data_IF_838608393268
#
_entry.id   IF_838608393268
#
_cell.length_a   1.000
_cell.length_b   1.000
_cell.length_c   1.000
_cell.angle_alpha   90.00
_cell.angle_beta   90.00
_cell.angle_gamma   90.00
#
_symmetry.space_group_name_H-M   'P 1'
#
loop_
_entity.id
_entity.type
_entity.pdbx_description
1 polymer ?
#
# COMPACT_ATOMS: atom_id res chain seq x y z
N UNK A 1 -4.43 19.82 -16.36
CA UNK A 1 -5.06 20.45 -17.55
C UNK A 1 -6.27 19.62 -17.95
N UNK A 2 -7.36 20.58 -18.48
CA UNK A 2 -8.87 20.00 -18.08
C UNK A 2 -8.89 20.33 -19.39
N UNK A 3 -9.94 19.38 -20.22
CA UNK A 3 -10.24 19.59 -21.82
C UNK A 3 -11.74 20.64 -21.50
N UNK A 4 -10.86 21.45 -22.63
CA UNK A 4 -12.06 22.70 -22.92
C UNK A 4 -11.82 24.07 -22.14
N UNK A 5 -10.23 23.80 -21.74
CA UNK A 5 -9.67 25.20 -21.00
C UNK A 5 -9.07 25.88 -21.74
N UNK A 6 -9.53 27.37 -21.90
CA UNK A 6 -8.90 28.31 -22.81
C UNK A 6 -7.80 28.79 -22.72
N UNK A 7 -6.65 28.40 -22.98
CA UNK A 7 -5.44 28.83 -22.99
C UNK A 7 -5.24 30.34 -24.23
N UNK A 8 -4.15 31.23 -23.28
CA UNK A 8 -3.50 32.52 -23.70
C UNK A 8 -2.49 32.06 -24.39
N UNK A 9 -2.86 33.04 -26.02
CA UNK A 9 -1.12 32.71 -27.19
C UNK A 9 -0.47 33.70 -26.42
N UNK A 10 0.28 33.16 -26.26
CA UNK A 10 1.74 33.53 -25.78
C UNK A 10 2.27 34.99 -26.87
N UNK A 11 2.37 34.70 -28.16
CA UNK A 11 2.25 35.61 -29.08
C UNK A 11 0.90 35.59 -30.05
N UNK A 12 0.33 37.04 -30.38
CA UNK A 12 -0.75 37.07 -31.17
C UNK A 12 -0.67 36.43 -33.01
N UNK A 13 -1.34 35.40 -32.95
CA UNK A 13 -1.05 35.10 -34.24
C UNK A 13 -2.24 35.37 -35.04
N UNK A 14 -1.98 35.59 -36.47
CA UNK A 14 -3.63 36.75 -36.64
C UNK A 14 -3.96 35.36 -37.34
N UNK A 15 -5.51 35.73 -37.31
CA UNK A 15 -6.80 34.45 -37.78
C UNK A 15 -6.95 33.40 -36.71
N UNK A 16 -6.11 33.64 -34.86
CA UNK A 16 -6.59 32.46 -33.86
C UNK A 16 -7.50 33.40 -33.09
N UNK A 17 -9.06 33.56 -32.98
CA UNK A 17 -9.76 34.11 -31.98
C UNK A 17 -9.90 33.44 -30.76
N UNK A 18 -9.46 31.90 -30.62
CA UNK A 18 -9.33 31.19 -29.23
C UNK A 18 -8.57 29.51 -29.76
N UNK A 19 -7.71 29.52 -28.37
CA UNK A 19 -7.45 28.39 -28.27
C UNK A 19 -7.68 27.70 -27.27
N UNK A 20 -8.10 25.99 -27.29
CA UNK A 20 -8.85 25.32 -26.41
C UNK A 20 -8.20 24.08 -26.53
N UNK A 21 -7.59 23.43 -25.30
CA UNK A 21 -7.18 22.23 -24.82
C UNK A 21 -7.96 21.13 -25.26
N UNK A 22 -8.02 20.60 -26.56
CA UNK A 22 -8.78 19.71 -27.36
C UNK A 22 -8.86 18.35 -26.80
N UNK A 23 -7.47 17.79 -26.36
CA UNK A 23 -7.24 16.37 -25.71
C UNK A 23 -6.22 16.60 -24.59
N UNK A 24 -6.12 16.67 -23.16
CA UNK A 24 -5.69 16.74 -22.19
C UNK A 24 -4.52 15.67 -21.74
N UNK A 25 -5.00 14.67 -22.01
CA UNK A 25 -4.00 13.55 -22.44
C UNK A 25 -2.73 13.70 -22.98
N UNK A 26 -2.39 14.73 -23.55
CA UNK A 26 -1.12 14.97 -24.64
C UNK A 26 -0.66 15.74 -23.48
N UNK A 27 -0.82 16.38 -22.55
CA UNK A 27 0.22 17.33 -21.46
C UNK A 27 0.41 16.57 -20.38
N UNK A 28 1.58 15.75 -20.93
CA UNK A 28 2.44 15.50 -19.49
C UNK A 28 2.66 16.73 -18.52
N UNK A 29 2.16 16.71 -17.48
CA UNK A 29 2.26 17.38 -15.77
C UNK A 29 3.68 17.24 -15.74
N UNK A 30 5.08 18.11 -15.68
CA UNK A 30 6.11 17.94 -14.93
C UNK A 30 5.71 17.84 -14.00
N UNK A 31 6.63 16.73 -12.50
CA UNK A 31 6.54 16.59 -11.32
C UNK A 31 6.82 18.02 -10.69
N UNK A 32 6.30 18.06 -9.93
CA UNK A 32 6.73 19.06 -8.80
C UNK A 32 7.90 18.96 -8.09
N UNK A 33 8.82 19.71 -7.96
CA UNK A 33 10.17 20.24 -7.69
C UNK A 33 10.64 19.24 -6.20
N UNK A 34 11.21 18.35 -7.18
CA UNK A 34 11.92 17.19 -5.59
C UNK A 34 12.07 18.77 -4.39
N UNK A 35 11.70 18.31 -2.92
CA UNK A 35 12.18 18.81 -1.93
C UNK A 35 13.01 18.09 -1.47
N UNK A 36 14.18 19.00 -0.67
CA UNK A 36 15.24 18.21 -0.12
C UNK A 36 15.39 17.17 1.00
N UNK A 37 13.85 16.59 1.49
CA UNK A 37 14.33 15.72 1.97
C UNK A 37 13.71 14.47 1.46
N UNK A 38 12.74 14.72 -0.03
CA UNK A 38 12.90 13.64 -0.93
C UNK A 38 14.70 13.05 -1.66
N UNK A 39 15.17 14.62 -1.65
CA UNK A 39 16.41 14.16 -2.69
C UNK A 39 16.91 13.65 -1.74
N UNK A 40 17.48 13.65 -0.37
CA UNK A 40 17.87 13.14 0.62
C UNK A 40 17.86 11.58 0.63
N UNK A 41 16.30 11.58 1.09
CA UNK A 41 15.71 9.81 0.72
C UNK A 41 16.37 9.16 -0.60
N UNK A 42 16.41 9.53 -1.39
CA UNK A 42 16.52 9.17 -3.10
C UNK A 42 17.97 8.87 -2.94
N UNK A 43 19.43 10.08 -2.37
CA UNK A 43 20.36 9.69 -2.23
C UNK A 43 20.69 8.15 -1.65
N UNK A 44 20.61 8.48 -0.58
CA UNK A 44 20.62 7.03 0.74
C UNK A 44 20.20 6.37 -0.38
N UNK A 45 18.98 5.43 -0.57
CA UNK A 45 18.71 4.87 -1.46
C UNK A 45 19.23 4.14 -2.35
N UNK A 46 19.67 5.38 -3.03
CA UNK A 46 20.52 5.26 -4.62
C UNK A 46 21.77 4.82 -4.22
N UNK A 47 22.39 5.25 -2.79
CA UNK A 47 23.99 4.53 -2.23
C UNK A 47 23.39 3.17 -1.97
N UNK A 48 22.63 2.86 -1.32
CA UNK A 48 22.61 1.37 -1.07
C UNK A 48 22.25 0.47 -1.98
N UNK A 49 21.55 0.71 -3.11
CA UNK A 49 21.40 0.23 -4.71
C UNK A 49 22.75 0.25 -5.60
N UNK A 50 23.86 0.63 -4.80
CA UNK A 50 25.12 0.97 -5.81
C UNK A 50 26.16 -0.57 -5.49
N UNK A 51 25.91 -1.74 -4.75
CA UNK A 51 26.27 -2.82 -4.72
C UNK A 51 25.90 -3.80 -6.08
N UNK A 52 27.08 -4.01 -6.66
CA UNK A 52 27.41 -5.08 -7.33
C UNK A 52 26.48 -6.47 -7.51
N UNK A 53 26.16 -6.76 -6.14
CA UNK A 53 25.30 -8.18 -5.79
C UNK A 53 24.62 -7.55 -4.30
N UNK A 54 23.40 -8.11 -4.17
CA UNK A 54 21.95 -7.43 -3.72
C UNK A 54 22.49 -8.41 -2.56
N UNK A 55 22.74 -8.27 -1.65
CA UNK A 55 23.33 -9.30 -0.49
C UNK A 55 22.55 -9.14 0.90
N UNK A 56 21.41 -8.15 1.13
CA UNK A 56 19.96 -8.01 2.10
C UNK A 56 19.37 -7.50 1.58
N UNK A 57 17.76 -8.04 2.42
CA UNK A 57 16.96 -7.79 1.92
C UNK A 57 16.62 -6.29 2.52
N UNK A 58 17.17 -5.01 2.93
CA UNK A 58 16.64 -3.93 2.64
C UNK A 58 17.51 -3.17 1.00
N UNK A 59 18.30 -3.59 0.80
CA UNK A 59 19.22 -3.21 -0.64
C UNK A 59 17.87 -3.91 -1.96
N UNK A 60 17.58 -5.36 -1.46
CA UNK A 60 16.79 -5.64 -2.77
C UNK A 60 15.82 -5.14 -2.68
N UNK A 61 15.04 -4.21 -1.69
CA UNK A 61 13.83 -3.51 -1.53
C UNK A 61 13.93 -2.39 -1.82
N UNK A 62 15.31 -1.33 -1.18
CA UNK A 62 15.41 0.03 -1.92
C UNK A 62 15.95 -0.40 -3.60
N UNK A 63 16.66 -1.58 -4.32
CA UNK A 63 16.84 -1.54 -5.80
C UNK A 63 15.51 -1.36 -6.26
N UNK A 64 14.24 -2.21 -6.42
CA UNK A 64 13.03 -1.96 -6.27
C UNK A 64 12.36 -0.92 -6.74
N UNK A 65 12.34 -0.32 -5.78
CA UNK A 65 11.74 0.92 -5.40
C UNK A 65 12.55 2.36 -6.30
N UNK A 66 13.92 2.14 -6.60
CA UNK A 66 14.57 2.55 -7.31
C UNK A 66 14.54 3.17 -8.91
N UNK A 67 14.10 1.90 -9.41
CA UNK A 67 14.72 1.17 -10.65
C UNK A 67 13.33 0.95 -11.07
N UNK A 68 12.18 0.77 -10.66
CA UNK A 68 11.15 0.57 -11.22
C UNK A 68 10.26 2.03 -10.27
N UNK A 69 9.92 2.36 -11.28
CA UNK A 69 9.34 3.79 -10.77
C UNK A 69 7.56 3.57 -10.90
N UNK A 70 6.94 2.23 -11.56
CA UNK A 70 5.65 2.10 -11.40
C UNK A 70 5.59 1.71 -10.16
N UNK A 71 6.14 0.84 -8.98
CA UNK A 71 6.10 0.55 -8.12
C UNK A 71 6.48 1.40 -7.02
N UNK A 72 4.92 1.97 -6.16
CA UNK A 72 5.28 2.38 -4.95
C UNK A 72 5.43 2.08 -3.27
N UNK A 73 5.44 0.62 -3.53
CA UNK A 73 5.04 0.25 -2.36
C UNK A 73 6.13 -1.43 -2.49
N UNK A 74 7.13 -1.65 -1.80
CA UNK A 74 7.71 -3.01 -1.93
C UNK A 74 8.22 -3.54 -0.38
N UNK A 75 7.54 -4.63 -0.18
CA UNK A 75 8.25 -5.07 1.08
C UNK A 75 8.90 -6.39 0.37
N UNK A 76 10.14 -7.14 0.84
CA UNK A 76 10.68 -7.78 0.64
C UNK A 76 10.86 -9.41 2.31
N UNK A 77 10.97 -10.35 1.65
CA UNK A 77 10.53 -11.46 3.06
C UNK A 77 12.10 -12.51 2.53
N UNK A 78 12.56 -13.00 3.57
CA UNK A 78 13.82 -13.27 2.96
C UNK A 78 13.25 -14.79 4.05
N UNK A 79 13.70 -15.97 3.37
CA UNK A 79 13.50 -17.35 3.45
C UNK A 79 12.15 -17.64 3.24
N UNK A 80 11.15 -16.93 2.26
CA UNK A 80 10.09 -17.52 1.95
C UNK A 80 9.52 -17.80 0.54
N UNK A 81 8.75 -18.46 0.11
CA UNK A 81 7.95 -18.91 -1.52
C UNK A 81 6.81 -18.53 -1.73
N UNK A 82 6.72 -18.14 -2.79
CA UNK A 82 4.91 -17.60 -3.32
C UNK A 82 4.16 -19.40 -2.30
N UNK A 83 4.13 -20.21 -2.22
CA UNK A 83 3.32 -21.13 -1.64
C UNK A 83 3.28 -21.16 -0.09
N UNK A 84 4.54 -20.90 0.76
CA UNK A 84 4.64 -20.48 2.12
C UNK A 84 4.74 -19.08 2.29
N UNK A 85 3.74 -18.19 1.75
CA UNK A 85 3.00 -16.72 2.19
C UNK A 85 2.30 -17.06 3.70
N UNK A 86 1.54 -18.15 3.98
CA UNK A 86 0.53 -18.24 5.58
C UNK A 86 1.15 -18.07 6.69
N UNK A 87 1.24 -16.96 7.09
CA UNK A 87 1.49 -16.34 8.56
C UNK A 87 0.46 -17.39 9.08
N UNK A 88 0.43 -17.96 10.78
CA UNK A 88 -0.56 -18.42 11.37
C UNK A 88 -0.22 -17.81 12.49
N UNK A 89 -1.15 -16.42 12.90
CA UNK A 89 -0.85 -15.61 14.32
C UNK A 89 -1.04 -16.18 15.67
N UNK A 90 -2.01 -17.53 15.83
CA UNK A 90 -2.74 -17.65 16.60
C UNK A 90 -2.61 -19.25 17.18
N UNK A 91 -2.30 -20.18 16.22
CA UNK A 91 -1.94 -21.70 16.58
C UNK A 91 -0.68 -21.87 17.87
N UNK A 92 -1.78 -22.33 19.24
CA UNK A 92 -0.57 -22.99 20.01
C UNK A 92 0.28 -24.38 19.39
N UNK A 93 1.33 -24.49 18.96
CA UNK A 93 1.95 -25.35 17.69
C UNK A 93 2.15 -25.50 16.36
N UNK A 94 1.44 -23.87 15.41
CA UNK A 94 1.62 -23.75 14.22
C UNK A 94 2.85 -23.22 14.27
N UNK A 95 3.39 -24.57 13.14
CA UNK A 95 4.90 -23.65 12.77
C UNK A 95 4.46 -22.53 11.78
N UNK A 96 5.53 -20.98 12.02
CA UNK A 96 5.24 -20.16 11.33
C UNK A 96 5.66 -20.49 10.12
N UNK A 97 5.76 -19.37 9.01
CA UNK A 97 5.93 -18.83 7.77
C UNK A 97 6.74 -20.43 6.74
N UNK A 98 6.87 -21.09 6.44
CA UNK A 98 8.02 -22.47 6.35
C UNK A 98 9.21 -21.84 5.68
N UNK A 99 10.35 -21.70 5.89
CA UNK A 99 11.89 -21.36 6.02
C UNK A 99 12.60 -22.34 5.12
N UNK A 100 12.61 -22.15 3.71
CA UNK A 100 12.98 -22.26 2.56
C UNK A 100 14.48 -21.50 2.16
N UNK A 101 15.60 -22.04 2.58
CA UNK A 101 16.88 -21.52 2.29
C UNK A 101 16.87 -21.13 0.69
N UNK A 102 17.45 -20.02 0.67
CA UNK A 102 17.83 -19.54 -0.57
C UNK A 102 16.78 -19.24 -1.52
N UNK A 103 15.38 -18.62 -0.89
CA UNK A 103 14.56 -18.32 -1.59
C UNK A 103 14.40 -17.13 -0.79
N UNK A 104 13.94 -15.60 -1.69
CA UNK A 104 13.69 -14.74 -1.46
C UNK A 104 12.41 -13.82 -1.92
N UNK A 105 10.78 -13.44 -1.07
CA UNK A 105 9.55 -13.06 -2.11
C UNK A 105 9.93 -11.14 -1.65
N UNK A 106 9.80 -10.84 -2.83
CA UNK A 106 9.19 -9.54 -3.17
C UNK A 106 7.98 -9.14 -3.03
N UNK A 107 6.92 -8.76 -1.97
CA UNK A 107 5.44 -8.56 -2.95
C UNK A 107 5.56 -6.81 -3.04
N UNK A 108 5.22 -6.25 -3.93
CA UNK A 108 5.24 -5.04 -5.24
C UNK A 108 3.67 -4.51 -5.05
N UNK A 109 3.56 -3.45 -4.96
CA UNK A 109 2.60 -2.75 -4.74
C UNK A 109 2.73 -1.54 -5.66
N UNK A 110 1.57 -1.43 -6.98
CA UNK A 110 2.28 0.03 -8.05
C UNK A 110 1.20 0.92 -7.55
N UNK A 111 1.38 2.43 -8.06
CA UNK A 111 0.59 3.05 -7.99
C UNK A 111 -1.26 2.99 -8.00
N UNK A 112 -1.65 2.66 -7.02
CA UNK A 112 -3.00 2.79 -6.92
C UNK A 112 -3.59 1.76 -7.49
N UNK A 113 -2.53 0.86 -7.72
CA UNK A 113 -2.97 -0.51 -8.69
C UNK A 113 -2.21 -1.95 -8.85
N UNK A 114 -2.68 -3.07 -8.99
CA UNK A 114 -1.49 -4.08 -9.12
C UNK A 114 -0.59 -4.08 -10.35
N UNK A 115 0.33 -4.81 -10.04
CA UNK A 115 1.25 -4.55 -11.32
C UNK A 115 1.00 -5.92 -12.31
N UNK A 116 1.08 -5.83 -13.34
CA UNK A 116 0.87 -6.73 -14.57
C UNK A 116 1.51 -7.83 -14.05
N UNK A 117 1.16 -9.11 -14.74
CA UNK A 117 2.42 -9.89 -14.76
C UNK A 117 3.55 -10.08 -15.51
N UNK A 118 3.33 -8.95 -16.10
CA UNK A 118 4.76 -8.83 -17.60
C UNK A 118 5.68 -7.89 -16.66
N UNK A 119 4.90 -6.70 -16.01
CA UNK A 119 5.37 -6.29 -14.68
C UNK A 119 6.35 -6.32 -14.02
N UNK A 120 5.86 -7.27 -13.09
CA UNK A 120 6.43 -8.60 -12.05
C UNK A 120 7.47 -9.32 -12.44
N UNK A 121 7.20 -9.87 -14.06
CA UNK A 121 8.67 -10.75 -14.21
C UNK A 121 9.17 -10.10 -14.52
N UNK A 122 9.19 -8.72 -15.42
CA UNK A 122 10.42 -7.63 -15.94
C UNK A 122 11.13 -7.52 -14.49
N UNK A 123 10.66 -7.31 -12.92
CA UNK A 123 11.57 -6.84 -12.01
C UNK A 123 11.93 -7.89 -11.53
N UNK A 124 11.55 -9.35 -11.44
CA UNK A 124 11.93 -10.66 -10.81
C UNK A 124 13.45 -11.11 -11.99
N UNK A 125 13.62 -10.55 -13.03
CA UNK A 125 14.44 -10.90 -14.02
C UNK A 125 15.67 -10.21 -13.61
N UNK A 126 15.20 -8.88 -13.34
CA UNK A 126 16.06 -7.55 -12.81
C UNK A 126 16.65 -7.96 -11.74
N UNK A 127 16.04 -8.50 -10.65
CA UNK A 127 16.86 -8.66 -9.78
C UNK A 127 17.32 -9.98 -9.43
N UNK A 128 16.77 -11.00 -9.79
CA UNK A 128 17.59 -12.42 -10.35
C UNK A 128 18.94 -11.83 -10.96
N UNK A 129 18.88 -11.43 -12.20
CA UNK A 129 20.39 -10.78 -12.73
C UNK A 129 21.28 -10.10 -11.30
N UNK A 130 21.02 -9.27 -10.38
CA UNK A 130 21.81 -8.84 -9.18
C UNK A 130 21.93 -9.18 -8.23
N UNK A 131 21.10 -10.44 -7.89
CA UNK A 131 21.64 -11.88 -6.77
C UNK A 131 22.75 -12.61 -6.68
N UNK A 132 23.13 -13.08 -5.82
CA UNK A 132 23.98 -14.06 -5.71
C UNK A 132 23.28 -15.46 -6.44
N UNK A 133 24.39 -16.18 -6.72
CA UNK A 133 24.12 -17.77 -7.55
C UNK A 133 23.36 -18.59 -6.49
N UNK A 134 22.48 -19.06 -6.71
CA UNK A 134 21.72 -20.13 -5.93
C UNK A 134 20.59 -19.09 -5.10
N UNK A 135 19.98 -18.00 -5.39
CA UNK A 135 19.01 -17.37 -4.93
C UNK A 135 17.70 -17.48 -5.88
N UNK A 136 16.74 -18.01 -5.38
CA UNK A 136 15.41 -17.75 -6.79
C UNK A 136 14.53 -16.64 -5.63
N UNK A 137 14.76 -15.46 -6.31
CA UNK A 137 13.43 -14.52 -6.13
C UNK A 137 12.66 -14.54 -6.95
N UNK A 138 11.31 -14.53 -6.31
CA UNK A 138 9.65 -14.56 -6.44
C UNK A 138 9.19 -12.70 -6.30
N UNK A 139 8.25 -12.35 -7.44
CA UNK A 139 7.93 -11.09 -7.13
C UNK A 139 6.65 -11.16 -7.12
N UNK A 140 5.68 -10.77 -6.04
CA UNK A 140 4.01 -11.17 -6.38
C UNK A 140 3.43 -9.43 -5.86
N UNK A 141 2.30 -9.93 -6.37
CA UNK A 141 1.23 -8.68 -5.68
C UNK A 141 0.68 -9.02 -4.35
N UNK A 142 0.42 -7.89 -3.23
CA UNK A 142 -0.01 -8.19 -2.18
C UNK A 142 -1.43 -8.71 -1.91
N UNK A 143 -1.48 -8.97 -0.58
CA UNK A 143 -2.94 -9.09 -0.68
C UNK A 143 -4.00 -7.90 -0.17
N UNK A 144 -4.61 -7.91 -0.76
CA UNK A 144 -5.56 -6.67 -0.12
C UNK A 144 -6.68 -6.93 0.39
N UNK A 145 -7.15 -6.71 2.02
CA UNK A 145 -7.91 -6.84 2.74
C UNK A 145 -9.28 -5.49 2.27
N UNK A 146 -10.39 -6.11 2.12
CA UNK A 146 -11.50 -4.96 2.50
C UNK A 146 -11.53 -5.09 4.07
N UNK A 147 -11.92 -4.40 4.37
CA UNK A 147 -12.27 -3.70 5.61
C UNK A 147 -13.63 -2.85 6.44
N UNK A 148 -14.57 -3.14 7.12
CA UNK A 148 -15.40 -1.96 7.36
C UNK A 148 -14.86 -2.19 8.87
N UNK A 149 -14.93 -0.34 9.35
CA UNK A 149 -14.60 0.04 10.29
C UNK A 149 -16.44 0.54 10.87
N UNK A 150 -16.37 -0.08 12.41
CA UNK A 150 -17.79 0.66 12.96
C UNK A 150 -17.23 1.27 14.01
N UNK A 151 -17.43 2.52 14.03
CA UNK A 151 -17.47 3.47 15.44
C UNK A 151 -18.75 4.66 15.82
N UNK A 152 -18.47 4.39 17.09
CA UNK A 152 -19.89 5.28 17.86
C UNK A 152 -18.80 6.44 18.24
N UNK A 153 -19.48 7.82 17.21
CA UNK A 153 -18.53 9.08 17.69
C UNK A 153 -19.05 10.46 18.34
N UNK A 154 -18.90 10.98 19.58
CA UNK A 154 -19.48 12.46 19.80
C UNK A 154 -18.85 13.46 19.27
N UNK A 155 -19.72 13.87 18.44
CA UNK A 155 -18.87 15.42 17.48
C UNK A 155 -19.60 16.58 18.64
N UNK A 156 -18.65 17.63 18.12
CA UNK A 156 -19.32 18.91 18.69
C UNK A 156 -20.41 19.65 17.86
N UNK A 157 -21.46 20.05 18.60
CA UNK A 157 -22.41 20.64 18.48
C UNK A 157 -22.82 21.96 17.39
N UNK A 158 -21.81 22.43 16.88
CA UNK A 158 -21.85 23.12 16.05
C UNK A 158 -21.18 22.36 14.71
N UNK A 159 -20.70 21.36 14.55
CA UNK A 159 -20.29 20.23 13.00
C UNK A 159 -22.37 19.96 12.79
N UNK A 160 -22.22 19.49 11.28
CA UNK A 160 -23.20 18.40 11.33
C UNK A 160 -22.99 17.36 11.13
N UNK A 161 -23.67 15.89 11.04
CA UNK A 161 -23.01 14.79 11.53
C UNK A 161 -22.47 13.93 9.89
N UNK A 162 -22.50 14.39 8.97
CA UNK A 162 -22.71 14.67 7.18
C UNK A 162 -21.04 14.75 6.85
N UNK A 163 -20.56 16.31 7.66
CA UNK A 163 -19.20 17.02 7.56
C UNK A 163 -18.57 16.04 8.18
N UNK A 164 -19.38 15.75 9.33
CA UNK A 164 -17.90 14.55 9.88
C UNK A 164 -17.82 13.43 9.49
N UNK A 165 -19.05 12.61 9.03
CA UNK A 165 -18.95 11.75 8.34
C UNK A 165 -17.93 11.58 7.47
N UNK A 166 -18.11 12.47 6.44
CA UNK A 166 -17.17 12.49 5.26
C UNK A 166 -15.36 13.05 5.79
N UNK A 167 -15.15 13.80 6.76
CA UNK A 167 -13.61 13.97 7.16
C UNK A 167 -13.40 12.94 8.03
N UNK A 168 -13.97 12.31 9.06
CA UNK A 168 -13.62 11.10 9.74
C UNK A 168 -13.26 9.53 8.27
N UNK A 169 -14.23 9.82 7.43
CA UNK A 169 -14.01 8.74 6.11
C UNK A 169 -12.86 9.06 5.63
N UNK A 170 -12.76 9.97 5.02
CA UNK A 170 -11.45 10.88 4.33
C UNK A 170 -10.18 10.76 5.47
N UNK A 171 -10.33 10.59 6.44
CA UNK A 171 -8.74 10.45 7.31
C UNK A 171 -8.46 8.86 7.22
N UNK A 172 -9.48 8.38 7.61
CA UNK A 172 -9.87 6.65 7.69
C UNK A 172 -8.55 5.75 6.32
N UNK A 173 -9.71 6.93 5.23
CA UNK A 173 -8.84 6.82 3.73
C UNK A 173 -7.50 6.38 3.86
N UNK A 174 -7.26 8.08 4.07
CA UNK A 174 -5.49 8.83 3.80
C UNK A 174 -4.54 7.14 4.60
N UNK A 175 -5.24 7.02 6.06
CA UNK A 175 -4.43 6.30 6.71
C UNK A 175 -4.35 4.88 6.51
N UNK A 176 -5.19 4.24 6.11
CA UNK A 176 -5.53 2.92 5.84
C UNK A 176 -5.55 2.23 4.38
N UNK A 177 -5.03 3.19 3.51
CA UNK A 177 -4.61 3.23 2.01
C UNK A 177 -3.62 2.28 2.22
N UNK A 178 -3.61 1.12 0.82
CA UNK A 178 -2.20 0.56 0.73
C UNK A 178 -0.92 0.95 0.26
N UNK A 179 -1.16 2.57 -0.03
CA UNK A 179 0.00 3.36 -0.44
C UNK A 179 0.77 4.01 0.53
N UNK A 180 -0.44 4.35 1.68
CA UNK A 180 0.29 5.33 2.42
C UNK A 180 0.22 4.28 3.95
N UNK A 181 -0.57 3.37 4.19
CA UNK A 181 -0.22 2.74 5.42
C UNK A 181 0.94 2.13 6.11
N UNK A 182 1.40 3.11 7.08
CA UNK A 182 2.65 2.64 8.00
C UNK A 182 2.34 1.90 9.22
N UNK A 183 1.20 1.53 8.91
CA UNK A 183 1.96 -0.41 10.31
C UNK A 183 2.34 -1.14 10.10
N UNK A 184 2.56 -2.05 11.31
CA UNK A 184 3.27 -2.78 11.23
C UNK A 184 2.89 -3.95 9.99
N UNK A 185 3.59 -5.08 10.46
CA UNK A 185 3.39 -6.20 9.50
C UNK A 185 2.45 -7.70 9.82
N UNK A 186 1.53 -7.32 11.00
CA UNK A 186 1.16 -8.40 11.75
C UNK A 186 -0.53 -8.37 12.02
N UNK A 187 -0.53 -6.87 12.31
CA UNK A 187 -2.39 -6.57 12.41
C UNK A 187 -2.72 -4.79 12.37
N UNK A 188 -3.78 -4.55 12.12
CA UNK A 188 -4.71 -3.50 12.23
C UNK A 188 -5.24 -3.44 13.24
N UNK A 189 -4.58 -2.25 14.52
CA UNK A 189 -4.81 -2.27 15.62
C UNK A 189 -5.95 -1.39 16.17
N UNK A 190 -7.17 -1.59 16.57
CA UNK A 190 -8.90 -0.69 16.99
C UNK A 190 -8.04 0.26 17.37
N UNK A 191 -7.38 0.05 18.28
CA UNK A 191 -6.14 1.67 19.30
C UNK A 191 -5.89 2.74 18.04
N UNK A 192 -5.44 2.45 17.10
CA UNK A 192 -4.70 3.13 16.18
C UNK A 192 -5.72 3.66 14.96
N UNK A 193 -6.81 3.00 14.69
CA UNK A 193 -7.90 3.65 13.83
C UNK A 193 -8.74 4.30 14.41
N UNK A 194 -9.33 4.51 16.30
CA UNK A 194 -9.60 5.02 16.92
C UNK A 194 -8.87 5.98 17.38
N UNK A 195 -7.83 6.20 17.17
CA UNK A 195 -6.63 7.66 17.60
C UNK A 195 -6.87 8.10 15.94
N UNK A 196 -6.70 7.36 14.79
CA UNK A 196 -7.23 8.27 13.49
C UNK A 196 -8.31 8.55 13.34
N UNK A 197 -9.61 8.35 14.18
CA UNK A 197 -10.65 9.15 13.93
C UNK A 197 -10.45 10.33 15.14
N UNK A 198 -10.13 10.07 16.33
CA UNK A 198 -10.11 11.14 17.06
C UNK A 198 -9.21 12.45 17.35
N UNK A 199 -8.03 11.93 16.15
CA UNK A 199 -7.68 13.28 15.38
C UNK A 199 -8.34 14.08 14.41
N UNK A 200 -9.38 14.12 14.01
CA UNK A 200 -10.00 14.66 13.43
C UNK A 200 -10.79 15.66 14.01
N UNK A 201 -10.59 17.17 13.43
CA UNK A 201 -11.03 18.51 14.28
C UNK A 201 -12.95 17.83 14.05
N UNK A 202 -12.83 18.49 15.20
CA UNK A 202 -14.82 18.00 15.61
C UNK A 202 -14.90 17.29 16.07
N UNK A 203 -14.07 15.83 16.36
CA UNK A 203 -14.47 14.63 17.39
C UNK A 203 -13.92 14.82 19.06
N UNK A 204 -14.87 14.60 19.42
CA UNK A 204 -14.99 15.45 20.57
C UNK A 204 -14.31 14.03 21.69
N UNK A 205 -14.69 12.65 21.31
CA UNK A 205 -15.02 11.26 21.69
C UNK A 205 -14.91 10.14 21.17
N UNK A 206 -14.19 9.12 20.99
CA UNK A 206 -14.85 7.93 20.33
C UNK A 206 -15.29 7.08 21.03
N UNK A 207 -16.53 6.56 21.35
CA UNK A 207 -17.45 5.76 22.25
C UNK A 207 -16.89 4.33 22.00
N UNK A 208 -17.05 3.69 20.76
CA UNK A 208 -16.89 2.33 20.28
C UNK A 208 -16.28 2.79 19.47
N UNK A 209 -15.33 1.53 19.25
CA UNK A 209 -14.80 1.50 17.98
C UNK A 209 -14.69 -0.06 17.46
N UNK A 210 -15.21 -0.71 16.31
CA UNK A 210 -14.43 -1.98 15.86
C UNK A 210 -14.44 -2.06 14.28
N UNK A 211 -13.16 -3.13 14.13
CA UNK A 211 -13.14 -3.20 12.82
C UNK A 211 -13.46 -4.78 12.56
N UNK A 212 -13.68 -5.02 10.89
CA UNK A 212 -13.86 -6.58 10.74
C UNK A 212 -13.28 -6.17 9.47
N UNK A 213 -12.28 -7.67 8.55
CA UNK A 213 -12.37 -7.88 7.49
C UNK A 213 -14.06 -8.03 7.09
N UNK A 214 -13.90 -7.17 5.75
CA UNK A 214 -15.42 -7.40 5.17
C UNK A 214 -15.15 -8.34 4.24
N UNK A 215 -16.38 -9.29 4.72
CA UNK A 215 -16.73 -10.73 3.64
C UNK A 215 -16.65 -10.65 2.63
N UNK A 216 -15.93 -10.37 1.42
CA UNK A 216 -15.81 -10.72 0.19
C UNK A 216 -15.97 -11.85 -0.43
N UNK A 217 -17.00 -11.83 -1.28
CA UNK A 217 -17.30 -13.38 -1.76
C UNK A 217 -15.72 -13.85 -3.16
N UNK A 218 -14.61 -13.06 -2.95
CA UNK A 218 -13.61 -13.60 -3.86
C UNK A 218 -12.55 -14.28 -3.04
N UNK A 219 -12.89 -15.43 -2.90
CA UNK A 219 -12.58 -16.34 -1.99
C UNK A 219 -10.81 -16.61 -2.56
N UNK A 220 -10.36 -16.27 -3.66
CA UNK A 220 -9.04 -16.43 -3.93
C UNK A 220 -7.82 -15.13 -3.42
N UNK A 221 -8.60 -13.99 -3.50
CA UNK A 221 -7.91 -13.24 -2.87
C UNK A 221 -7.66 -12.67 -1.45
N UNK A 222 -8.57 -12.70 -0.37
CA UNK A 222 -8.99 -12.90 0.45
C UNK A 222 -7.72 -13.88 1.42
N UNK A 223 -6.83 -13.15 2.32
CA UNK A 223 -6.64 -13.40 3.38
C UNK A 223 -7.87 -14.78 4.22
N UNK A 224 -8.49 -14.61 3.98
CA UNK A 224 -9.53 -14.59 5.18
C UNK A 224 -10.64 -15.92 4.74
N UNK A 225 -10.09 -16.28 3.44
CA UNK A 225 -10.77 -17.37 2.88
C UNK A 225 -11.21 -18.66 3.34
N UNK A 226 -10.62 -18.85 3.94
CA UNK A 226 -10.34 -20.36 4.99
C UNK A 226 -11.48 -20.06 6.00
N UNK A 227 -11.85 -20.99 6.41
CA UNK A 227 -12.41 -21.55 7.92
C UNK A 227 -12.14 -20.66 8.90
N UNK A 228 -10.24 -20.24 8.86
CA UNK A 228 -9.50 -20.02 10.11
C UNK A 228 -9.77 -18.45 10.22
N UNK A 229 -9.99 -17.52 8.85
CA UNK A 229 -10.02 -15.94 9.38
C UNK A 229 -11.28 -15.95 9.86
N UNK A 230 -12.44 -17.19 10.41
CA UNK A 230 -13.64 -16.64 10.49
C UNK A 230 -13.08 -16.77 12.38
N UNK A 231 -12.26 -18.09 12.75
CA UNK A 231 -12.00 -18.24 14.02
C UNK A 231 -11.22 -17.04 14.71
N UNK A 232 -10.64 -16.38 14.61
CA UNK A 232 -9.90 -14.98 14.86
C UNK A 232 -10.97 -14.13 15.43
N UNK A 233 -12.19 -13.80 14.53
CA UNK A 233 -13.23 -12.88 14.81
C UNK A 233 -14.30 -13.49 15.97
N UNK A 234 -13.85 -15.03 16.54
CA UNK A 234 -14.63 -15.53 17.58
C UNK A 234 -14.03 -15.49 18.92
N UNK A 235 -13.18 -14.29 18.48
CA UNK A 235 -12.51 -14.12 20.41
C UNK A 235 -12.83 -13.01 20.96
N UNK A 236 -13.40 -12.16 20.85
CA UNK A 236 -13.98 -10.75 20.93
C UNK A 236 -12.85 -10.52 20.95
N UNK A 237 -11.66 -10.31 20.04
CA UNK A 237 -10.62 -9.36 19.80
C UNK A 237 -11.05 -8.40 18.91
N UNK A 238 -11.11 -6.97 19.07
CA UNK A 238 -11.57 -6.03 18.27
C UNK A 238 -10.08 -5.60 17.06
N UNK A 239 -9.52 -6.63 16.45
CA UNK A 239 -7.74 -6.01 16.09
C UNK A 239 -8.10 -7.17 14.49
N UNK A 240 -7.60 -6.88 13.60
CA UNK A 240 -7.47 -7.31 12.21
C UNK A 240 -5.94 -7.92 12.52
N UNK A 241 -6.37 -9.17 12.30
CA UNK A 241 -4.90 -9.82 11.78
C UNK A 241 -4.49 -9.91 10.81
N UNK A 242 -2.96 -10.24 10.19
CA UNK A 242 -2.62 -10.81 8.89
C UNK A 242 -2.49 -11.80 8.92
N UNK A 243 -3.28 -12.96 8.04
CA UNK A 243 -2.88 -14.24 7.76
C UNK A 243 -1.77 -14.62 6.76
N UNK A 244 -1.41 -13.55 6.17
CA UNK A 244 -0.48 -13.84 4.87
C UNK A 244 0.57 -12.74 5.02
N UNK A 245 1.81 -13.14 4.48
CA UNK A 245 2.84 -12.36 4.21
C UNK A 245 2.90 -11.36 3.07
N UNK A 246 2.83 -9.99 3.60
CA UNK A 246 2.42 -8.87 2.08
C UNK A 246 0.97 -8.59 2.05
N UNK A 247 0.08 -9.07 3.47
CA UNK A 247 -0.89 -8.57 3.21
C UNK A 247 -1.15 -6.68 3.65
N UNK A 248 -2.28 -6.42 2.86
CA UNK A 248 -1.88 -4.70 2.72
C UNK A 248 -3.75 -4.58 3.32
N UNK A 249 -4.10 -3.43 4.26
CA UNK A 249 -5.47 -2.73 4.20
C UNK A 249 -5.54 -2.57 2.71
#
# INVERSE_FOLDING_TARGET
PIAGQVVTLAAVAPQVQTAVIADPTNFSAGVNPETDAQYLNRVVTYLQGLSSSILTVPQLRSQILLNHSLVSRCMVYNTMTTAARNLDPVALGGSGPTVNAGYVLAVVYGHNRLLTSTERTDIAVAISDKTTAGMTVAVEDPYLIEMEVTAEVLVEKRRTASDMEDAITQSLRYSLSPTLWRGGQEAILTSNVSETINQVDGVLYVSKCSIAPKSNTNAEHDGSGTTEGNALLAAGDTNVYFLKAGSLP
#
